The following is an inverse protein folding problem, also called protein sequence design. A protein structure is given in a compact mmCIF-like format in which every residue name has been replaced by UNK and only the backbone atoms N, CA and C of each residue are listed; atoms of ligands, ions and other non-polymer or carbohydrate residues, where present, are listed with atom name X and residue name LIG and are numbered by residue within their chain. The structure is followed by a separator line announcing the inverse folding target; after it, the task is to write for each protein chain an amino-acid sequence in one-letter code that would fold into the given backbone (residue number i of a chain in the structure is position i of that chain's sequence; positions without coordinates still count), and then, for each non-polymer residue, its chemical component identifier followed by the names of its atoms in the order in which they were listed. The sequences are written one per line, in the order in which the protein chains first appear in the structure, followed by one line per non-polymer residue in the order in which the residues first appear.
data_IF_681157606917
#
_entry.id   IF_681157606917
#
_cell.length_a   1.000
_cell.length_b   1.000
_cell.length_c   1.000
_cell.angle_alpha   90.00
_cell.angle_beta   90.00
_cell.angle_gamma   90.00
#
_symmetry.space_group_name_H-M   'P 1'
#
loop_
_entity.id
_entity.type
_entity.pdbx_description
1 polymer ?
#
# COMPACT_ATOMS: atom_id res chain seq x y z
N UNK A 1 -16.01 -22.20 3.74
CA UNK A 1 -14.56 -21.95 3.69
C UNK A 1 -13.73 -20.68 3.36
N UNK A 2 -13.94 -20.26 2.24
CA UNK A 2 -13.02 -19.12 1.84
C UNK A 2 -13.10 -17.91 2.28
N UNK A 3 -14.55 -17.61 2.68
CA UNK A 3 -14.64 -16.32 3.77
C UNK A 3 -13.84 -16.33 5.39
N UNK A 4 -13.96 -17.78 5.73
CA UNK A 4 -13.19 -18.08 7.08
C UNK A 4 -11.27 -17.93 6.87
N UNK A 5 -10.98 -18.21 5.76
CA UNK A 5 -9.58 -17.98 5.57
C UNK A 5 -9.14 -16.29 4.87
N UNK A 6 -10.34 -15.63 4.04
CA UNK A 6 -9.96 -14.48 4.13
C UNK A 6 -10.52 -13.41 5.36
N UNK A 7 -11.01 -13.98 6.54
CA UNK A 7 -11.02 -12.96 7.57
C UNK A 7 -9.75 -13.54 8.41
N UNK A 8 -9.18 -14.77 8.70
CA UNK A 8 -8.08 -14.81 8.84
C UNK A 8 -7.12 -13.96 8.29
N UNK A 9 -6.87 -14.40 7.52
CA UNK A 9 -5.83 -13.63 6.38
C UNK A 9 -5.79 -11.96 6.44
N UNK A 10 -6.88 -11.29 7.00
CA UNK A 10 -7.30 -9.98 6.62
C UNK A 10 -6.43 -9.43 8.21
N UNK A 11 -7.00 -10.37 9.03
CA UNK A 11 -6.87 -10.03 10.23
C UNK A 11 -5.27 -10.06 10.78
N UNK A 12 -4.48 -10.81 10.20
CA UNK A 12 -3.35 -11.33 10.75
C UNK A 12 -2.44 -9.90 9.79
N UNK A 13 -3.10 -9.83 8.52
CA UNK A 13 -2.24 -8.44 7.81
C UNK A 13 -2.73 -7.21 8.64
N UNK A 14 -3.63 -6.56 8.95
CA UNK A 14 -3.70 -5.84 9.68
C UNK A 14 -2.78 -5.47 11.21
N UNK A 15 -2.29 -6.08 11.57
CA UNK A 15 -1.51 -6.05 13.08
C UNK A 15 0.05 -6.10 12.22
N UNK A 16 0.53 -6.43 10.96
CA UNK A 16 1.60 -5.87 10.38
C UNK A 16 2.09 -4.71 10.73
N UNK A 17 2.90 -4.36 11.36
CA UNK A 17 3.81 -3.36 11.40
C UNK A 17 5.16 -2.82 10.11
N UNK A 18 5.52 -1.69 9.69
CA UNK A 18 6.17 -1.33 8.55
C UNK A 18 7.31 -2.24 8.64
N UNK A 19 7.54 -1.96 10.21
CA UNK A 19 8.64 -2.67 10.85
C UNK A 19 9.27 -4.15 10.17
N UNK A 20 8.13 -4.83 10.95
CA UNK A 20 8.51 -6.37 11.11
C UNK A 20 7.93 -6.81 9.17
N UNK A 21 7.95 -6.01 8.59
CA UNK A 21 7.59 -6.03 6.33
C UNK A 21 8.87 -5.78 6.10
N UNK A 22 9.89 -5.11 6.36
CA UNK A 22 11.09 -4.57 6.12
C UNK A 22 12.08 -5.78 6.68
N UNK A 23 11.72 -5.68 8.13
CA UNK A 23 12.97 -6.99 9.09
C UNK A 23 12.49 -8.37 7.57
N UNK A 24 11.00 -8.97 7.26
CA UNK A 24 10.59 -10.49 6.39
C UNK A 24 11.38 -9.96 5.02
N UNK A 25 11.54 -8.50 4.35
CA UNK A 25 11.60 -7.97 3.14
C UNK A 25 13.62 -8.36 3.37
N UNK A 26 14.44 -8.28 4.70
CA UNK A 26 15.74 -8.00 4.70
C UNK A 26 16.08 -9.40 4.65
N UNK A 27 15.60 -10.13 5.92
CA UNK A 27 15.59 -11.78 6.27
C UNK A 27 15.51 -12.38 4.30
N UNK A 28 14.43 -12.24 3.99
CA UNK A 28 14.35 -13.08 2.46
C UNK A 28 15.78 -12.17 1.43
N UNK A 29 16.14 -11.27 1.42
CA UNK A 29 17.11 -10.41 0.73
C UNK A 29 18.46 -11.20 1.40
N UNK A 30 19.08 -11.48 2.72
CA UNK A 30 19.83 -12.34 2.97
C UNK A 30 19.73 -14.05 2.58
N UNK A 31 19.02 -14.31 2.70
CA UNK A 31 18.44 -16.02 2.64
C UNK A 31 19.05 -16.00 1.19
N UNK A 32 18.49 -15.37 -0.03
CA UNK A 32 18.34 -15.17 -1.18
C UNK A 32 20.21 -15.26 -1.61
N UNK A 33 20.24 -14.12 -1.03
CA UNK A 33 21.95 -13.74 -1.18
C UNK A 33 22.93 -14.75 -0.78
N UNK A 34 22.79 -15.14 0.65
CA UNK A 34 23.36 -16.90 0.83
C UNK A 34 23.47 -17.97 -0.22
N UNK A 35 21.53 -18.07 -0.83
CA UNK A 35 21.30 -19.51 -1.87
C UNK A 35 22.22 -19.08 -3.08
N UNK A 36 22.09 -18.11 -3.54
CA UNK A 36 22.53 -17.87 -4.72
C UNK A 36 24.42 -18.12 -4.30
N UNK A 37 24.86 -17.67 -3.54
CA UNK A 37 26.76 -17.93 -2.87
C UNK A 37 26.80 -19.38 -2.78
N UNK A 38 26.15 -20.13 -2.53
CA UNK A 38 25.92 -21.52 -2.35
C UNK A 38 25.90 -22.49 -3.59
N UNK A 39 24.61 -21.69 -4.79
CA UNK A 39 24.42 -22.17 -5.98
C UNK A 39 26.06 -21.74 -7.17
N UNK A 40 26.79 -20.95 -6.71
CA UNK A 40 27.81 -20.90 -7.13
C UNK A 40 27.52 -19.50 -8.21
N UNK A 41 26.51 -18.71 -8.04
CA UNK A 41 26.16 -17.27 -9.00
C UNK A 41 26.71 -16.08 -8.50
N UNK A 42 28.11 -15.95 -8.63
CA UNK A 42 29.21 -14.61 -8.00
C UNK A 42 28.66 -13.92 -9.06
N UNK A 43 28.48 -14.54 -10.63
CA UNK A 43 27.73 -12.67 -10.96
C UNK A 43 27.14 -12.32 -10.36
N UNK A 44 25.89 -12.92 -10.00
CA UNK A 44 24.86 -12.46 -9.60
C UNK A 44 24.78 -12.03 -7.81
N UNK A 45 25.33 -12.41 -7.26
CA UNK A 45 25.48 -11.96 -5.58
C UNK A 45 26.24 -10.24 -5.46
N UNK A 46 27.06 -9.81 -6.91
CA UNK A 46 27.78 -8.74 -6.69
C UNK A 46 26.44 -7.32 -6.16
N UNK A 47 26.54 -6.67 -5.48
CA UNK A 47 25.84 -5.81 -4.76
C UNK A 47 24.83 -5.16 -5.84
N UNK A 48 25.68 -4.43 -6.46
CA UNK A 48 24.76 -3.97 -8.02
C UNK A 48 23.66 -4.69 -8.30
N UNK A 49 24.22 -5.86 -9.22
CA UNK A 49 23.53 -7.13 -9.84
C UNK A 49 22.41 -7.96 -8.84
N UNK A 50 22.57 -7.95 -7.84
CA UNK A 50 21.80 -8.51 -6.49
C UNK A 50 20.93 -7.93 -6.38
N UNK A 51 21.10 -6.25 -6.43
CA UNK A 51 19.69 -5.52 -5.84
C UNK A 51 19.02 -5.30 -6.74
N UNK A 52 19.81 -4.87 -7.82
CA UNK A 52 19.05 -4.86 -9.57
C UNK A 52 18.00 -6.26 -9.74
N UNK A 53 18.76 -7.64 -9.41
CA UNK A 53 17.77 -8.81 -9.96
C UNK A 53 16.61 -9.11 -8.99
N UNK A 54 16.44 -8.96 -7.71
CA UNK A 54 16.17 -9.01 -7.01
C UNK A 54 14.45 -8.02 -6.89
N UNK A 55 14.96 -6.53 -7.35
CA UNK A 55 14.08 -5.37 -7.36
C UNK A 55 13.26 -5.93 -8.73
N UNK A 56 14.11 -6.09 -9.44
CA UNK A 56 13.11 -6.57 -10.95
C UNK A 56 12.32 -7.56 -11.07
N UNK A 57 13.05 -8.89 -9.99
CA UNK A 57 12.46 -10.42 -9.83
C UNK A 57 11.24 -10.40 -9.08
N UNK A 58 10.99 -9.30 -8.12
CA UNK A 58 10.57 -9.28 -6.68
C UNK A 58 8.91 -8.31 -7.39
N UNK A 59 9.53 -7.34 -8.21
CA UNK A 59 8.36 -6.48 -9.05
C UNK A 59 7.16 -7.11 -9.73
N UNK A 60 8.09 -8.39 -10.27
CA UNK A 60 7.14 -8.93 -11.11
C UNK A 60 7.73 -7.90 -12.95
N UNK A 61 8.58 -7.57 -12.71
CA UNK A 61 9.07 -7.20 -14.13
C UNK A 61 9.64 -7.86 -14.96
N UNK A 62 10.86 -8.65 -14.51
CA UNK A 62 11.47 -10.04 -15.43
C UNK A 62 11.71 -9.64 -16.37
N UNK A 63 12.72 -8.39 -16.60
CA UNK A 63 13.37 -7.98 -17.75
C UNK A 63 14.59 -9.01 -18.38
N UNK A 64 14.84 -10.44 -18.10
CA UNK A 64 15.16 -11.60 -18.10
C UNK A 64 17.18 -11.32 -17.90
N UNK A 65 17.17 -9.57 -17.81
CA UNK A 65 19.08 -9.36 -18.63
C UNK A 65 19.88 -9.90 -17.22
N UNK A 66 19.76 -10.51 -15.64
CA UNK A 66 19.87 -10.80 -15.07
C UNK A 66 19.57 -12.16 -14.30
N UNK A 67 20.00 -13.65 -14.51
CA UNK A 67 19.28 -14.49 -14.22
C UNK A 67 20.24 -15.44 -13.25
N UNK A 68 20.11 -16.52 -12.83
CA UNK A 68 20.88 -17.32 -12.63
C UNK A 68 21.49 -18.39 -13.78
N UNK A 69 22.93 -18.46 -14.16
CA UNK A 69 23.32 -19.71 -15.16
C UNK A 69 23.49 -21.05 -14.68
N UNK A 70 23.77 -21.09 -12.91
CA UNK A 70 23.60 -22.68 -12.36
C UNK A 70 22.70 -23.45 -12.51
N UNK A 71 22.43 -24.84 -12.86
CA UNK A 71 21.06 -25.65 -12.66
C UNK A 71 20.39 -25.21 -11.09
N UNK A 72 21.51 -25.63 -9.94
CA UNK A 72 21.08 -25.36 -8.89
C UNK A 72 20.58 -23.88 -8.24
N UNK A 73 20.93 -23.09 -9.13
CA UNK A 73 20.78 -21.43 -9.15
C UNK A 73 19.44 -20.95 -9.45
N UNK A 74 19.07 -21.68 -10.89
CA UNK A 74 18.22 -21.80 -11.56
C UNK A 74 16.86 -22.42 -10.67
N UNK A 75 17.05 -23.70 -10.20
CA UNK A 75 16.07 -24.61 -9.04
C UNK A 75 15.77 -23.72 -7.97
N UNK A 76 16.62 -22.81 -7.34
CA UNK A 76 16.35 -22.44 -5.89
C UNK A 76 15.52 -21.03 -6.62
N UNK A 77 15.80 -20.38 -7.42
CA UNK A 77 15.30 -19.61 -8.11
C UNK A 77 13.69 -19.69 -8.23
N UNK A 78 13.44 -20.71 -9.23
CA UNK A 78 12.43 -21.18 -9.13
C UNK A 78 11.45 -21.68 -7.95
N UNK A 79 12.23 -22.94 -6.70
CA UNK A 79 10.98 -23.19 -6.07
C UNK A 79 11.08 -21.76 -4.42
N UNK A 80 11.96 -21.05 -4.35
CA UNK A 80 12.04 -20.37 -2.73
C UNK A 80 11.85 -18.82 -3.80
N UNK A 81 12.97 -18.06 -4.80
CA UNK A 81 13.11 -16.81 -4.17
C UNK A 81 11.95 -16.19 -5.27
N UNK A 82 11.60 -17.05 -6.55
CA UNK A 82 9.95 -16.29 -7.35
C UNK A 82 8.87 -16.35 -6.47
N UNK A 83 8.49 -17.64 -5.14
CA UNK A 83 7.47 -17.46 -4.80
C UNK A 83 7.15 -16.64 -3.64
N UNK A 84 7.70 -16.51 -3.10
CA UNK A 84 8.17 -16.15 -2.02
C UNK A 84 8.31 -14.21 -2.00
N UNK A 85 9.18 -13.96 -3.09
CA UNK A 85 9.20 -12.49 -3.59
C UNK A 85 8.20 -11.88 -3.64
N UNK A 86 7.00 -12.78 -4.69
CA UNK A 86 5.86 -12.79 -5.07
C UNK A 86 4.80 -12.63 -3.72
N UNK A 87 5.02 -13.33 -2.44
CA UNK A 87 4.16 -12.84 -1.73
C UNK A 87 4.39 -11.72 -0.82
N UNK A 88 5.59 -11.66 -0.65
CA UNK A 88 6.17 -10.71 -0.10
C UNK A 88 5.96 -9.03 -0.88
N UNK A 89 5.97 -8.72 -2.12
CA UNK A 89 5.26 -7.98 -3.08
C UNK A 89 3.47 -8.05 -3.16
N UNK A 90 3.16 -8.90 -2.55
CA UNK A 90 1.68 -8.46 -2.68
C UNK A 90 1.09 -8.21 -1.19
N UNK A 91 2.05 -8.97 -0.06
CA UNK A 91 1.39 -8.40 1.31
C UNK A 91 2.22 -6.77 1.48
N UNK A 92 3.35 -6.46 0.38
CA UNK A 92 3.47 -4.56 0.49
C UNK A 92 2.14 -3.84 -0.35
N UNK A 93 1.81 -4.55 -1.52
CA UNK A 93 0.87 -3.79 -2.10
C UNK A 93 -0.45 -3.92 -1.12
N UNK A 94 -1.22 -4.98 -0.40
CA UNK A 94 -1.86 -5.14 0.47
C UNK A 94 -1.52 -3.79 1.47
N UNK A 95 -0.75 -4.03 2.14
CA UNK A 95 -0.45 -2.50 3.26
C UNK A 95 -0.61 -1.53 2.19
N UNK A 96 -0.40 -0.97 1.64
CA UNK A 96 -0.55 0.23 0.86
C UNK A 96 -1.84 0.71 0.36
N UNK A 97 -2.13 -0.32 -0.16
CA UNK A 97 -4.11 -0.18 -0.31
C UNK A 97 -4.65 -0.28 0.74
N UNK A 98 -4.60 -0.69 2.03
CA UNK A 98 -5.08 -0.70 3.13
C UNK A 98 -5.22 1.05 3.82
N UNK A 99 -3.62 1.52 3.70
CA UNK A 99 -3.57 2.91 4.18
C UNK A 99 -4.37 3.88 3.21
N UNK A 100 -4.14 3.42 1.95
CA UNK A 100 -5.17 4.53 1.04
C UNK A 100 -6.66 4.97 1.42
N UNK A 101 -7.07 3.29 1.53
CA UNK A 101 -8.37 3.63 2.36
C UNK A 101 -8.70 3.77 3.67
N UNK A 102 -8.11 3.67 4.34
CA UNK A 102 -8.05 4.47 5.67
C UNK A 102 -8.07 6.00 5.35
N UNK A 103 -7.25 6.75 4.49
CA UNK A 103 -6.89 7.64 4.54
C UNK A 103 -8.17 8.80 3.51
N UNK A 104 -9.20 7.91 2.71
CA UNK A 104 -10.18 8.20 1.69
C UNK A 104 -11.31 8.16 3.16
N UNK A 105 -11.31 6.62 3.72
CA UNK A 105 -12.28 6.65 4.61
C UNK A 105 -12.75 7.94 5.47
N UNK A 106 -11.30 8.18 5.73
CA UNK A 106 -11.32 9.28 6.89
C UNK A 106 -11.54 11.18 6.29
N UNK A 107 -11.40 11.13 4.86
CA UNK A 107 -11.98 12.18 4.33
C UNK A 107 -13.48 12.30 4.04
N UNK A 108 -13.87 11.34 3.44
CA UNK A 108 -15.20 10.50 3.24
C UNK A 108 -16.33 10.88 4.73
N UNK A 109 -15.67 10.14 5.80
CA UNK A 109 -16.64 10.31 6.80
C UNK A 109 -16.17 12.04 7.80
N UNK A 110 -15.91 12.63 7.04
CA UNK A 110 -15.37 14.21 7.66
C UNK A 110 -14.50 14.49 8.75
N UNK A 111 -13.68 13.31 9.20
CA UNK A 111 -12.41 13.77 9.52
C UNK A 111 -11.48 14.49 9.48
N UNK A 112 -11.93 15.39 8.20
CA UNK A 112 -10.62 16.57 7.79
C UNK A 112 -10.51 17.49 9.00
N UNK A 113 -9.37 17.72 8.80
CA UNK A 113 -9.06 19.18 9.53
C UNK A 113 -9.65 20.64 9.20
N UNK A 114 -10.91 20.63 9.72
CA UNK A 114 -11.60 21.68 9.77
C UNK A 114 -10.88 22.88 10.49
N UNK A 115 -10.41 22.89 11.23
CA UNK A 115 -9.23 24.34 11.99
C UNK A 115 -9.28 25.34 10.66
N UNK A 116 -8.90 24.78 9.76
CA UNK A 116 -8.90 26.37 8.82
C UNK A 116 -9.95 27.28 8.63
N UNK A 117 -11.47 26.65 8.36
CA UNK A 117 -12.50 27.21 8.09
C UNK A 117 -13.16 28.30 9.53
N UNK A 118 -12.49 29.45 9.42
CA UNK A 118 -12.79 30.73 10.11
C UNK A 118 -14.69 30.56 9.49
N UNK A 119 -15.80 31.13 10.57
CA UNK A 119 -16.54 31.95 10.78
C UNK A 119 -17.79 30.94 9.46
N UNK A 120 -17.59 29.49 9.11
CA UNK A 120 -18.27 28.47 8.26
C UNK A 120 -19.51 28.00 9.26
N UNK A 121 -20.84 28.11 8.71
CA UNK A 121 -22.21 26.88 9.07
C UNK A 121 -21.77 25.42 8.60
N UNK A 122 -22.05 24.88 9.44
CA UNK A 122 -22.24 23.14 9.52
C UNK A 122 -24.09 23.31 9.31
N UNK A 123 -24.56 22.92 8.33
CA UNK A 123 -25.33 22.28 7.62
C UNK A 123 -25.44 20.46 7.93
N UNK A 124 -26.44 19.95 9.10
CA UNK A 124 -26.32 18.75 9.08
C UNK A 124 -27.77 18.25 8.90
N UNK A 125 -27.64 17.18 7.83
CA UNK A 125 -28.87 16.45 7.44
C UNK A 125 -29.36 17.02 5.99
N UNK A 126 -29.67 16.71 4.58
CA UNK A 126 -29.90 16.89 3.47
C UNK A 126 -31.57 16.29 3.42
N UNK A 127 -32.05 17.05 2.99
CA UNK A 127 -33.45 17.08 2.74
C UNK A 127 -33.65 17.95 1.65
N UNK A 128 -33.41 17.45 0.09
CA UNK A 128 -33.21 17.94 -1.01
C UNK A 128 -33.15 19.36 -1.00
N UNK A 129 -34.84 19.54 -1.86
CA UNK A 129 -35.29 21.32 -2.42
C UNK A 129 -34.92 22.01 -1.03
N UNK A 130 -35.64 21.76 -0.34
CA UNK A 130 -35.61 22.59 1.15
C UNK A 130 -34.48 23.21 1.68
N UNK A 131 -33.48 22.26 1.50
CA UNK A 131 -31.91 22.39 2.41
C UNK A 131 -31.51 23.06 1.15
N UNK A 132 -31.78 23.04 -0.18
CA UNK A 132 -31.07 23.92 -1.39
C UNK A 132 -31.77 25.21 -1.36
N UNK A 133 -33.00 25.77 -0.81
CA UNK A 133 -33.27 26.61 -0.65
C UNK A 133 -32.76 27.33 0.44
N UNK A 134 -32.68 26.74 1.85
CA UNK A 134 -31.97 27.22 2.96
C UNK A 134 -30.66 27.48 2.20
N UNK A 135 -29.81 26.68 1.72
CA UNK A 135 -28.28 27.28 1.28
C UNK A 135 -28.43 28.80 0.72
N UNK A 136 -29.07 28.74 -0.48
CA UNK A 136 -29.36 30.04 -1.34
C UNK A 136 -30.11 30.99 -0.38
N UNK A 137 -30.89 31.07 0.86
CA UNK A 137 -31.08 32.10 1.92
C UNK A 137 -30.02 32.77 2.41
N UNK A 138 -28.93 31.26 2.80
CA UNK A 138 -28.04 31.56 3.61
C UNK A 138 -26.44 32.60 2.96
N UNK A 139 -26.77 32.25 1.27
CA UNK A 139 -25.86 32.94 0.82
C UNK A 139 -26.02 33.88 -0.02
N UNK A 140 -27.47 34.11 0.15
CA UNK A 140 -28.12 35.93 -0.64
C UNK A 140 -27.63 36.79 1.03
N UNK A 141 -27.32 36.63 1.72
CA UNK A 141 -26.84 37.36 3.44
C UNK A 141 -26.08 38.44 2.75
N UNK A 142 -25.93 39.02 2.81
CA UNK A 142 -24.76 39.93 2.63
C UNK A 142 -23.63 40.19 3.77
N UNK A 143 -24.51 39.99 4.99
CA UNK A 143 -24.09 39.93 6.45
C UNK A 143 -22.39 38.81 6.34
N UNK A 144 -23.02 37.40 5.79
CA UNK A 144 -22.20 36.60 5.63
C UNK A 144 -21.28 36.45 4.05
N UNK A 145 -20.82 37.52 3.29
CA UNK A 145 -20.54 37.02 2.23
C UNK A 145 -18.97 36.13 2.27
N UNK A 146 -18.61 36.17 3.11
CA UNK A 146 -17.11 35.61 3.59
C UNK A 146 -17.13 34.02 4.36
N UNK A 147 -18.14 33.48 4.36
CA UNK A 147 -18.31 32.55 5.36
C UNK A 147 -18.24 31.79 4.10
N UNK A 148 -17.80 29.93 4.49
CA UNK A 148 -17.29 28.87 3.84
C UNK A 148 -18.74 28.20 4.36
N UNK A 149 -19.81 27.73 3.78
CA UNK A 149 -20.55 26.24 3.44
C UNK A 149 -20.11 25.06 3.80
N UNK A 150 -20.29 24.36 4.50
CA UNK A 150 -20.01 22.88 4.70
C UNK A 150 -21.01 22.14 4.71
N UNK A 151 -21.15 21.28 3.82
CA UNK A 151 -22.22 20.12 3.59
C UNK A 151 -22.02 18.41 4.11
#
# INVERSE_FOLDING_TARGET
MIRKVYQIVAHHLHKVTWRSLLGVVGLHYAICWAGFYLCGEFELIQPINFIRYMSVSGSTVGFGVLTPVTDPGSLFMAIYQLPVSLAIFGALLGKMINQTREIIERNMNGASDFNSFNKHVLVVGYRGEETDSLIKCILSDERRQNGNILL
#
